data_IF_744271600492
#
_entry.id   IF_744271600492
#
_cell.length_a   1.000
_cell.length_b   1.000
_cell.length_c   1.000
_cell.angle_alpha   90.00
_cell.angle_beta   90.00
_cell.angle_gamma   90.00
#
_symmetry.space_group_name_H-M   'P 1'
#
loop_
_entity.id
_entity.type
_entity.pdbx_description
1 polymer ?
#
# COMPACT_ATOMS: atom_id res chain seq x y z
N UNK A 1 19.22 -20.79 -58.23
CA UNK A 1 20.64 -20.65 -57.04
C UNK A 1 20.08 -20.20 -55.53
N UNK A 2 19.45 -20.78 -54.91
CA UNK A 2 19.14 -21.06 -53.27
C UNK A 2 20.24 -21.18 -52.50
N UNK A 3 20.54 -20.49 -51.55
CA UNK A 3 21.73 -20.86 -50.55
C UNK A 3 21.07 -21.83 -49.50
N UNK A 4 22.21 -22.90 -49.37
CA UNK A 4 22.24 -24.27 -48.93
C UNK A 4 21.64 -24.01 -47.42
N UNK A 5 20.40 -25.47 -47.03
CA UNK A 5 20.52 -25.31 -45.51
C UNK A 5 21.64 -25.52 -45.12
N UNK A 6 22.31 -24.89 -43.93
CA UNK A 6 23.07 -25.08 -42.57
C UNK A 6 21.99 -25.42 -41.84
N UNK A 7 22.25 -27.03 -41.34
CA UNK A 7 22.35 -27.19 -40.12
C UNK A 7 22.98 -27.07 -39.04
N UNK A 8 22.13 -26.36 -38.08
CA UNK A 8 22.93 -25.83 -36.89
C UNK A 8 23.02 -26.96 -36.49
N UNK A 9 23.78 -27.78 -36.03
CA UNK A 9 23.61 -29.17 -34.85
C UNK A 9 23.70 -28.01 -33.36
N UNK A 10 22.64 -28.13 -32.57
CA UNK A 10 22.71 -27.99 -30.92
C UNK A 10 24.30 -28.48 -30.10
N UNK A 11 25.11 -27.07 -29.80
CA UNK A 11 26.19 -28.30 -28.61
C UNK A 11 25.57 -27.96 -27.57
N UNK A 12 25.23 -29.10 -26.72
CA UNK A 12 25.07 -29.17 -25.52
C UNK A 12 25.20 -28.46 -24.52
N UNK A 13 25.15 -27.43 -24.48
CA UNK A 13 25.20 -25.98 -23.50
C UNK A 13 24.25 -24.93 -23.73
N UNK A 14 23.15 -24.96 -25.07
CA UNK A 14 22.17 -24.62 -25.07
C UNK A 14 21.37 -24.67 -23.41
N UNK A 15 21.49 -23.60 -22.82
CA UNK A 15 20.76 -23.12 -21.33
C UNK A 15 18.92 -24.38 -22.04
N UNK A 16 18.11 -24.41 -20.79
CA UNK A 16 17.00 -25.11 -20.90
C UNK A 16 16.14 -23.36 -20.93
N UNK A 17 16.25 -23.25 -21.87
CA UNK A 17 15.30 -22.21 -22.27
C UNK A 17 13.75 -22.41 -22.24
N UNK A 18 12.59 -22.81 -21.25
CA UNK A 18 11.58 -23.21 -21.09
C UNK A 18 11.29 -21.89 -22.13
N UNK A 19 10.65 -23.03 -23.07
CA UNK A 19 9.65 -22.70 -24.16
C UNK A 19 8.80 -21.62 -23.67
N UNK A 20 8.11 -20.01 -23.73
CA UNK A 20 7.11 -19.94 -23.58
C UNK A 20 5.99 -20.48 -23.30
N UNK A 21 5.36 -20.89 -22.60
CA UNK A 21 3.42 -21.32 -22.51
C UNK A 21 2.83 -21.59 -23.65
N UNK A 22 2.39 -20.06 -23.67
CA UNK A 22 1.98 -19.72 -25.25
C UNK A 22 2.98 -19.88 -26.55
N UNK A 23 4.06 -20.22 -26.96
CA UNK A 23 5.01 -20.64 -27.86
C UNK A 23 4.88 -21.98 -27.72
N UNK A 24 4.43 -22.76 -26.45
CA UNK A 24 3.87 -24.23 -26.69
C UNK A 24 2.76 -24.45 -27.01
N UNK A 25 1.96 -23.71 -26.99
CA UNK A 25 0.24 -24.08 -27.27
C UNK A 25 0.05 -23.63 -28.96
N UNK A 26 1.05 -22.10 -28.92
CA UNK A 26 1.05 -21.55 -30.92
C UNK A 26 1.68 -23.07 -31.48
N UNK A 27 2.76 -23.59 -30.89
CA UNK A 27 3.41 -24.73 -31.75
C UNK A 27 2.41 -26.04 -31.93
N UNK A 28 1.54 -26.10 -30.83
CA UNK A 28 1.18 -27.28 -30.75
C UNK A 28 -0.07 -27.15 -31.92
N UNK A 29 -0.88 -26.17 -31.74
CA UNK A 29 -1.77 -25.49 -33.15
C UNK A 29 -1.22 -25.74 -34.43
N UNK A 30 0.38 -25.39 -34.52
CA UNK A 30 0.85 -25.11 -35.71
C UNK A 30 0.90 -26.98 -36.21
N UNK A 31 1.47 -27.44 -35.31
CA UNK A 31 1.77 -29.06 -35.55
C UNK A 31 0.77 -29.83 -36.24
N UNK A 32 -1.01 -29.76 -35.96
CA UNK A 32 -1.47 -30.50 -36.12
C UNK A 32 -2.36 -30.29 -37.53
N UNK A 33 -2.00 -29.26 -38.29
CA UNK A 33 -2.53 -28.80 -39.35
C UNK A 33 -3.67 -29.48 -39.84
N UNK A 34 -5.13 -29.26 -39.13
CA UNK A 34 -6.36 -29.37 -39.48
C UNK A 34 -7.04 -30.90 -38.69
N UNK A 35 -6.63 -30.86 -38.36
CA UNK A 35 -6.93 -32.60 -36.89
C UNK A 35 -7.33 -31.63 -35.85
N UNK A 36 -7.57 -30.85 -35.92
CA UNK A 36 -7.70 -30.17 -34.10
C UNK A 36 -8.89 -30.57 -33.65
N UNK A 37 -9.41 -30.88 -32.87
CA UNK A 37 -10.71 -30.18 -32.00
C UNK A 37 -10.51 -28.90 -31.02
N UNK A 38 -10.58 -28.38 -31.58
CA UNK A 38 -10.64 -26.69 -31.60
C UNK A 38 -11.42 -26.78 -30.00
N UNK A 39 -12.69 -27.59 -30.08
CA UNK A 39 -13.55 -27.33 -28.62
C UNK A 39 -12.56 -27.89 -27.44
N UNK A 40 -12.43 -29.09 -27.19
CA UNK A 40 -11.06 -29.81 -26.42
C UNK A 40 -9.94 -28.74 -26.40
N UNK A 41 -9.17 -28.08 -27.00
CA UNK A 41 -8.36 -27.05 -26.86
C UNK A 41 -8.56 -25.68 -26.23
N UNK A 42 -10.26 -25.23 -26.82
CA UNK A 42 -10.12 -23.72 -25.91
C UNK A 42 -10.64 -24.17 -24.70
N UNK A 43 -11.44 -25.33 -24.87
CA UNK A 43 -11.54 -26.15 -22.82
C UNK A 43 -10.44 -25.93 -22.21
N UNK A 44 -9.35 -26.47 -22.56
CA UNK A 44 -8.18 -26.45 -22.17
C UNK A 44 -7.36 -25.07 -22.09
N UNK A 45 -7.40 -24.18 -22.82
CA UNK A 45 -6.49 -23.07 -22.87
C UNK A 45 -7.06 -21.88 -22.10
N UNK A 46 -8.74 -22.25 -21.67
CA UNK A 46 -9.72 -21.89 -20.26
C UNK A 46 -9.48 -21.86 -19.25
N UNK A 47 -8.79 -22.91 -19.13
CA UNK A 47 -8.57 -24.24 -17.38
C UNK A 47 -7.04 -23.45 -17.32
N UNK A 48 -6.04 -23.95 -18.18
CA UNK A 48 -4.68 -23.47 -17.86
C UNK A 48 -4.01 -22.72 -18.09
N UNK A 49 -4.46 -21.77 -19.21
CA UNK A 49 -3.69 -20.44 -19.46
C UNK A 49 -4.53 -19.32 -18.66
N UNK A 50 -3.58 -17.78 -18.16
CA UNK A 50 -3.94 -16.97 -18.00
C UNK A 50 -4.47 -15.81 -18.91
N UNK A 51 -5.51 -14.42 -18.56
CA UNK A 51 -5.78 -13.99 -19.59
C UNK A 51 -4.58 -13.19 -20.39
N UNK A 52 -4.28 -12.67 -20.22
CA UNK A 52 -2.70 -12.32 -21.44
C UNK A 52 -1.88 -13.35 -21.89
N UNK A 53 -1.73 -14.67 -22.19
CA UNK A 53 -1.40 -15.70 -22.63
C UNK A 53 -2.68 -15.92 -23.39
N UNK A 54 -3.81 -15.52 -23.29
CA UNK A 54 -4.69 -16.28 -24.50
C UNK A 54 -5.01 -15.33 -25.39
N UNK A 55 -4.68 -13.91 -25.21
CA UNK A 55 -4.82 -12.88 -25.88
C UNK A 55 -3.93 -12.71 -26.85
N UNK A 56 -2.62 -13.32 -26.34
CA UNK A 56 -0.95 -13.63 -27.25
C UNK A 56 -1.56 -14.76 -28.36
N UNK A 57 -2.28 -15.60 -27.87
CA UNK A 57 -2.30 -16.70 -28.67
C UNK A 57 -3.23 -16.24 -29.84
N UNK A 58 -4.44 -15.34 -29.23
CA UNK A 58 -5.49 -14.95 -30.19
C UNK A 58 -4.65 -13.80 -31.35
N UNK A 59 -4.01 -13.62 -30.74
CA UNK A 59 -3.34 -12.19 -31.69
C UNK A 59 -2.66 -12.86 -32.36
N UNK A 60 -1.72 -13.61 -31.87
CA UNK A 60 -0.87 -14.47 -32.84
C UNK A 60 -1.51 -15.32 -34.11
N UNK A 61 -2.55 -16.01 -34.45
CA UNK A 61 -3.43 -16.40 -35.08
C UNK A 61 -4.16 -15.32 -35.75
N UNK A 62 -4.29 -14.22 -35.59
CA UNK A 62 -4.97 -12.98 -35.98
C UNK A 62 -4.49 -12.78 -37.87
N UNK A 63 -2.92 -12.82 -36.87
CA UNK A 63 -1.76 -12.11 -38.15
C UNK A 63 -1.35 -13.18 -38.69
N UNK A 64 -1.19 -14.32 -38.39
CA UNK A 64 -0.62 -15.61 -39.16
C UNK A 64 -1.43 -16.16 -40.08
N UNK A 65 -2.86 -16.64 -39.21
CA UNK A 65 -3.65 -18.26 -40.19
C UNK A 65 -5.07 -17.33 -39.38
N UNK A 66 -5.68 -16.31 -40.56
CA UNK A 66 -7.18 -15.71 -40.00
C UNK A 66 -8.74 -17.21 -39.90
N UNK A 67 -8.28 -18.44 -40.79
CA UNK A 67 -8.85 -19.62 -40.54
C UNK A 67 -8.80 -19.90 -39.41
N UNK A 68 -7.65 -20.21 -38.61
CA UNK A 68 -7.56 -21.11 -36.89
C UNK A 68 -8.29 -19.81 -36.50
N UNK A 69 -8.34 -18.29 -36.36
CA UNK A 69 -8.16 -17.26 -35.41
C UNK A 69 -9.87 -17.07 -35.58
N UNK A 70 -10.43 -17.51 -36.94
CA UNK A 70 -11.75 -17.50 -36.59
C UNK A 70 -12.35 -18.85 -36.59
N UNK A 71 -12.12 -19.83 -36.52
CA UNK A 71 -12.01 -21.51 -35.45
C UNK A 71 -12.34 -21.52 -34.00
N UNK A 72 -11.12 -20.88 -33.75
CA UNK A 72 -10.81 -20.42 -32.23
C UNK A 72 -11.55 -19.52 -31.86
N UNK A 73 -12.09 -18.24 -31.98
CA UNK A 73 -13.11 -17.39 -32.00
C UNK A 73 -14.53 -17.72 -31.90
N UNK A 74 -15.08 -18.57 -32.66
CA UNK A 74 -16.14 -19.29 -33.02
C UNK A 74 -16.48 -20.64 -31.99
N UNK A 75 -15.23 -21.45 -31.21
CA UNK A 75 -15.28 -22.13 -30.77
C UNK A 75 -15.44 -21.40 -28.84
N UNK A 76 -14.75 -20.59 -29.06
CA UNK A 76 -15.23 -19.58 -27.53
C UNK A 76 -16.59 -18.77 -27.44
N UNK A 77 -16.81 -18.49 -28.47
CA UNK A 77 -18.37 -18.30 -28.43
C UNK A 77 -19.40 -19.68 -27.95
N UNK A 78 -19.42 -20.97 -28.97
CA UNK A 78 -19.83 -21.82 -28.49
C UNK A 78 -19.82 -22.40 -26.83
N UNK A 79 -18.97 -22.40 -26.32
CA UNK A 79 -18.73 -22.20 -25.00
C UNK A 79 -19.48 -21.73 -23.57
N UNK A 80 -19.39 -20.16 -24.33
CA UNK A 80 -20.24 -19.59 -23.41
C UNK A 80 -21.71 -19.73 -23.28
N UNK A 81 -22.35 -20.10 -24.14
CA UNK A 81 -23.61 -20.27 -24.65
C UNK A 81 -24.71 -21.52 -23.49
N UNK A 82 -23.54 -21.87 -22.90
CA UNK A 82 -24.13 -23.07 -22.19
C UNK A 82 -24.48 -22.81 -20.46
N UNK A 83 -24.60 -21.78 -20.08
CA UNK A 83 -24.69 -20.91 -18.89
C UNK A 83 -26.48 -20.52 -19.32
N UNK A 84 -27.24 -20.91 -18.92
CA UNK A 84 -28.69 -20.56 -18.86
C UNK A 84 -29.31 -19.60 -18.23
N UNK A 85 -28.42 -18.45 -18.46
CA UNK A 85 -28.73 -17.04 -17.69
C UNK A 85 -28.30 -15.98 -18.36
N UNK A 86 -29.02 -14.91 -19.17
CA UNK A 86 -29.28 -13.95 -19.61
C UNK A 86 -29.82 -14.06 -21.79
N UNK A 87 -30.21 -13.12 -21.54
CA UNK A 87 -30.81 -13.17 -23.67
C UNK A 87 -29.94 -12.47 -24.62
N UNK A 88 -28.24 -12.62 -24.26
CA UNK A 88 -27.39 -12.47 -24.88
C UNK A 88 -26.23 -13.72 -25.15
N UNK A 89 -25.44 -13.72 -26.47
CA UNK A 89 -23.91 -14.35 -26.48
C UNK A 89 -23.38 -14.66 -24.85
N UNK A 90 -22.96 -15.25 -24.35
CA UNK A 90 -22.00 -15.49 -23.27
C UNK A 90 -20.80 -15.88 -24.10
N UNK A 91 -19.81 -15.62 -24.05
CA UNK A 91 -18.12 -16.11 -24.35
C UNK A 91 -17.74 -16.89 -23.29
N UNK A 92 -16.87 -18.27 -23.81
CA UNK A 92 -16.35 -18.88 -22.33
C UNK A 92 -14.97 -17.96 -21.43
N UNK A 93 -14.49 -16.68 -22.38
CA UNK A 93 -13.93 -15.76 -21.69
C UNK A 93 -14.76 -15.44 -20.81
N UNK A 94 -16.20 -14.55 -21.05
CA UNK A 94 -16.81 -13.93 -19.99
C UNK A 94 -17.02 -14.40 -18.55
N UNK A 95 -17.43 -15.80 -18.69
CA UNK A 95 -17.27 -16.80 -17.78
C UNK A 95 -15.99 -16.86 -16.75
N UNK A 96 -14.75 -16.38 -17.29
CA UNK A 96 -13.42 -16.70 -16.50
C UNK A 96 -13.21 -14.79 -16.22
N UNK A 97 -13.43 -14.26 -16.88
CA UNK A 97 -13.26 -12.89 -16.32
C UNK A 97 -14.24 -12.28 -15.25
N UNK A 98 -15.63 -12.68 -15.61
CA UNK A 98 -16.69 -12.49 -14.89
C UNK A 98 -16.39 -12.90 -13.15
N UNK A 99 -15.77 -14.82 -13.20
CA UNK A 99 -15.68 -15.61 -12.07
C UNK A 99 -14.19 -14.88 -11.24
N UNK A 100 -13.13 -14.51 -11.97
CA UNK A 100 -12.07 -13.97 -11.74
C UNK A 100 -12.54 -12.48 -10.72
N UNK A 101 -13.11 -11.78 -11.42
CA UNK A 101 -13.43 -10.58 -10.88
C UNK A 101 -14.79 -11.07 -9.40
N UNK A 102 -16.07 -11.86 -9.62
CA UNK A 102 -16.87 -12.49 -8.34
C UNK A 102 -15.52 -12.66 -7.35
N UNK A 103 -14.83 -13.04 -7.44
CA UNK A 103 -13.83 -13.85 -6.27
C UNK A 103 -12.76 -12.59 -5.39
N UNK A 104 -13.01 -11.64 -7.07
CA UNK A 104 -11.94 -10.50 -6.10
C UNK A 104 -13.27 -9.46 -5.17
N UNK A 105 -14.36 -9.76 -5.88
CA UNK A 105 -15.41 -8.69 -4.86
C UNK A 105 -15.59 -9.65 -3.89
N UNK A 106 -15.95 -10.69 -3.59
CA UNK A 106 -16.03 -11.51 -2.48
C UNK A 106 -15.09 -11.06 -1.05
N UNK A 107 -13.74 -10.89 -1.93
CA UNK A 107 -12.66 -10.24 -1.09
C UNK A 107 -12.71 -9.08 -0.51
N UNK A 108 -13.40 -7.88 -1.74
CA UNK A 108 -12.89 -6.74 -0.86
C UNK A 108 -14.13 -6.40 -0.57
N UNK A 109 -15.51 -7.11 -0.50
CA UNK A 109 -16.79 -6.92 -0.13
C UNK A 109 -16.15 -7.49 1.86
N UNK A 110 -15.81 -8.49 2.36
CA UNK A 110 -14.91 -8.53 3.04
C UNK A 110 -14.17 -7.94 4.03
N UNK A 111 -13.41 -7.11 3.05
CA UNK A 111 -12.01 -6.46 3.78
C UNK A 111 -12.50 -4.85 3.41
N UNK A 112 -13.26 -4.16 3.28
CA UNK A 112 -13.31 -2.66 2.81
C UNK A 112 -14.65 -2.03 3.19
N UNK A 113 -14.57 -1.00 3.84
CA UNK A 113 -15.63 -0.15 3.85
C UNK A 113 -16.10 0.55 2.58
N UNK A 114 -17.66 0.63 2.49
CA UNK A 114 -18.44 0.93 1.40
C UNK A 114 -18.30 1.92 0.65
N UNK A 115 -17.39 2.94 0.57
CA UNK A 115 -16.67 3.53 -0.23
C UNK A 115 -15.80 3.15 -0.86
N UNK A 116 -15.39 2.88 -0.05
CA UNK A 116 -13.87 2.08 -0.58
C UNK A 116 -14.01 1.03 -1.45
N UNK A 117 -14.51 0.02 -1.68
CA UNK A 117 -15.38 -0.65 -2.36
C UNK A 117 -15.86 -0.29 -3.62
N UNK A 118 -16.36 1.08 -3.51
CA UNK A 118 -17.22 1.66 -4.75
C UNK A 118 -15.63 2.27 -5.81
N UNK A 119 -14.65 3.04 -4.89
CA UNK A 119 -13.51 3.48 -5.26
C UNK A 119 -12.71 2.07 -6.26
N UNK A 120 -12.82 0.44 -5.80
CA UNK A 120 -11.72 -0.49 -6.81
C UNK A 120 -13.35 -0.47 -7.87
N UNK A 121 -14.60 -0.70 -7.80
CA UNK A 121 -15.33 -0.78 -8.45
C UNK A 121 -15.20 -0.19 -9.98
N UNK A 122 -15.04 1.38 -9.58
CA UNK A 122 -15.23 2.79 -10.21
C UNK A 122 -13.53 2.44 -11.20
N UNK A 123 -12.66 2.11 -10.65
CA UNK A 123 -11.00 1.51 -11.10
C UNK A 123 -11.51 0.60 -12.53
N UNK A 124 -12.33 -0.65 -12.00
CA UNK A 124 -12.89 -2.04 -12.44
C UNK A 124 -13.60 -1.37 -13.89
N UNK A 125 -14.23 -0.31 -13.64
CA UNK A 125 -15.78 0.51 -14.64
C UNK A 125 -14.84 1.24 -15.47
N UNK A 126 -13.97 1.85 -15.14
CA UNK A 126 -12.57 2.14 -15.88
C UNK A 126 -11.88 1.65 -17.25
N UNK A 127 -11.19 0.63 -16.82
CA UNK A 127 -10.79 -0.36 -17.15
C UNK A 127 -11.54 -1.28 -18.18
N UNK A 128 -12.90 -1.16 -17.88
CA UNK A 128 -13.94 -2.17 -18.57
C UNK A 128 -14.33 -0.89 -20.18
N UNK A 129 -14.64 0.14 -19.59
CA UNK A 129 -15.38 0.78 -20.51
C UNK A 129 -13.70 1.77 -21.60
N UNK A 130 -12.67 1.90 -21.21
CA UNK A 130 -11.61 1.98 -21.81
C UNK A 130 -11.23 0.85 -23.02
N UNK A 131 -11.32 -0.33 -22.65
CA UNK A 131 -10.69 -1.76 -23.09
C UNK A 131 -11.56 -1.78 -24.61
N UNK A 132 -10.63 -1.70 -25.71
CA UNK A 132 -10.66 -1.53 -27.14
C UNK A 132 -10.35 -2.69 -27.79
N UNK A 133 -10.34 -3.61 -26.93
CA UNK A 133 -9.57 -5.15 -27.59
C UNK A 133 -11.05 -5.70 -28.06
N UNK A 134 -11.16 -5.42 -29.43
CA UNK A 134 -12.15 -6.60 -30.08
C UNK A 134 -12.37 -7.79 -29.65
N UNK A 135 -11.87 -8.61 -29.50
CA UNK A 135 -12.01 -9.71 -29.24
C UNK A 135 -12.57 -10.16 -27.43
N UNK A 136 -11.93 -8.90 -26.26
CA UNK A 136 -12.62 -9.21 -25.12
C UNK A 136 -13.75 -8.05 -25.12
N UNK A 137 -13.86 -7.41 -25.82
CA UNK A 137 -14.89 -6.15 -25.99
C UNK A 137 -16.40 -6.53 -25.31
N UNK A 138 -16.96 -7.68 -25.86
CA UNK A 138 -18.14 -8.20 -25.23
C UNK A 138 -18.24 -8.93 -23.69
N UNK A 139 -17.30 -9.23 -23.18
CA UNK A 139 -16.96 -9.93 -21.94
C UNK A 139 -16.56 -8.43 -20.88
N UNK A 140 -15.68 -7.28 -21.13
CA UNK A 140 -15.88 -6.14 -20.86
C UNK A 140 -17.23 -5.44 -20.72
N UNK A 141 -18.24 -5.76 -21.59
CA UNK A 141 -19.17 -4.83 -21.71
C UNK A 141 -19.76 -5.59 -20.41
N UNK A 142 -19.94 -7.30 -20.73
CA UNK A 142 -21.03 -7.83 -19.71
C UNK A 142 -20.50 -7.51 -18.35
N UNK A 143 -19.14 -7.46 -18.10
CA UNK A 143 -18.57 -7.55 -16.42
C UNK A 143 -18.91 -6.07 -16.73
N UNK A 144 -18.94 -4.93 -16.82
CA UNK A 144 -19.22 -3.51 -17.12
C UNK A 144 -20.78 -3.25 -16.21
N UNK A 145 -21.83 -3.83 -16.90
CA UNK A 145 -23.30 -4.21 -16.55
C UNK A 145 -23.16 -4.35 -15.26
N UNK A 146 -22.43 -5.73 -14.95
CA UNK A 146 -22.25 -5.88 -13.99
C UNK A 146 -21.90 -4.81 -12.40
N UNK A 147 -20.54 -4.31 -13.08
CA UNK A 147 -20.18 -3.28 -12.10
C UNK A 147 -20.91 -2.22 -11.79
N UNK A 148 -21.68 -1.86 -12.88
CA UNK A 148 -22.32 -0.68 -12.87
C UNK A 148 -23.51 -1.03 -11.63
N UNK A 149 -24.02 -2.17 -11.92
CA UNK A 149 -25.43 -2.75 -11.18
C UNK A 149 -25.07 -2.49 -9.39
N UNK A 150 -23.73 -3.01 -9.20
CA UNK A 150 -22.83 -3.20 -8.17
C UNK A 150 -22.42 -1.87 -7.45
N UNK A 151 -22.05 -0.54 -7.90
CA UNK A 151 -21.89 0.53 -8.12
C UNK A 151 -22.99 1.17 -7.29
N UNK A 152 -24.45 0.94 -8.15
CA UNK A 152 -25.42 1.68 -7.91
C UNK A 152 -26.34 1.48 -6.54
N UNK A 153 -26.13 0.05 -6.15
CA UNK A 153 -26.59 -0.86 -5.29
C UNK A 153 -25.30 0.39 -4.04
N UNK A 154 -24.11 0.10 -3.72
CA UNK A 154 -23.08 0.70 -2.53
C UNK A 154 -23.75 1.77 -2.59
N UNK A 155 -23.76 2.52 -3.85
CA UNK A 155 -23.73 4.08 -3.80
C UNK A 155 -24.79 4.64 -2.66
N UNK A 156 -26.36 3.81 -3.14
CA UNK A 156 -27.54 4.16 -2.56
C UNK A 156 -27.00 4.16 -1.10
N UNK A 157 -26.27 3.43 -0.61
CA UNK A 157 -25.94 2.40 0.81
C UNK A 157 -25.04 3.89 1.78
N UNK A 158 -23.94 4.10 0.83
CA UNK A 158 -22.94 5.24 1.20
C UNK A 158 -24.11 6.45 1.02
N UNK A 159 -24.49 6.82 0.12
CA UNK A 159 -25.65 8.18 0.20
C UNK A 159 -26.00 8.11 1.81
N UNK A 160 -26.76 6.99 1.90
CA UNK A 160 -27.79 6.42 3.10
C UNK A 160 -26.62 6.99 4.98
N UNK A 161 -25.83 6.13 4.71
CA UNK A 161 -24.37 6.46 5.64
C UNK A 161 -23.99 7.44 6.03
N UNK A 162 -23.90 8.30 5.07
CA UNK A 162 -23.34 10.02 4.90
C UNK A 162 -24.49 10.76 5.74
N UNK A 163 -25.42 10.49 5.17
CA UNK A 163 -26.78 11.12 5.67
C UNK A 163 -27.44 11.03 6.42
N UNK A 164 -27.14 9.83 6.83
CA UNK A 164 -27.78 9.56 8.55
C UNK A 164 -26.96 9.83 9.52
N UNK A 165 -25.54 10.38 9.62
CA UNK A 165 -25.11 10.76 10.75
C UNK A 165 -24.77 11.74 10.79
N UNK A 166 -24.89 12.61 11.96
CA UNK A 166 -24.75 13.81 12.40
C UNK A 166 -23.53 14.19 12.56
N UNK A 167 -22.19 13.58 12.04
CA UNK A 167 -21.01 13.77 12.00
C UNK A 167 -20.29 12.39 11.36
N UNK A 168 -19.66 13.18 9.82
CA UNK A 168 -19.20 12.34 9.23
C UNK A 168 -17.62 12.22 9.72
N UNK A 169 -17.05 10.73 9.49
CA UNK A 169 -16.10 10.06 9.64
C UNK A 169 -14.69 10.61 8.56
N UNK A 170 -13.67 10.53 9.21
CA UNK A 170 -12.62 10.94 8.06
C UNK A 170 -12.59 10.10 7.15
N UNK A 171 -12.52 8.72 7.02
CA UNK A 171 -12.77 7.89 6.40
C UNK A 171 -13.75 7.69 5.08
N UNK A 172 -15.06 8.60 5.86
CA UNK A 172 -16.37 8.79 5.08
C UNK A 172 -16.39 10.25 3.49
N UNK A 173 -15.13 11.17 4.39
CA UNK A 173 -15.30 12.34 4.04
C UNK A 173 -14.44 12.25 2.47
N UNK A 174 -13.51 11.42 2.67
CA UNK A 174 -13.37 11.10 1.02
C UNK A 174 -14.09 10.79 0.14
N UNK A 175 -15.13 10.08 0.58
CA UNK A 175 -16.28 9.64 -0.02
C UNK A 175 -17.50 10.42 -0.74
N UNK A 176 -17.28 11.89 -0.21
CA UNK A 176 -18.24 13.18 -0.03
C UNK A 176 -18.04 13.36 -1.59
N UNK A 177 -17.06 13.15 -2.45
CA UNK A 177 -16.56 13.58 -3.55
C UNK A 177 -17.46 12.57 -4.52
N UNK A 178 -17.45 11.27 -4.07
CA UNK A 178 -18.79 10.51 -5.23
C UNK A 178 -19.90 11.22 -5.40
N UNK A 179 -20.42 11.86 -3.91
CA UNK A 179 -22.01 11.95 -4.04
C UNK A 179 -22.18 13.56 -4.05
N UNK A 180 -21.45 14.49 -3.77
CA UNK A 180 -21.55 15.84 -4.28
C UNK A 180 -20.59 16.41 -5.25
N UNK A 181 -21.32 17.80 -5.62
CA UNK A 181 -20.66 18.40 -6.54
C UNK A 181 -18.88 19.21 -5.73
N UNK A 182 -17.79 19.25 -6.47
CA UNK A 182 -16.61 19.57 -5.99
C UNK A 182 -16.50 20.38 -4.81
N UNK A 183 -17.40 21.60 -5.12
CA UNK A 183 -17.41 23.05 -4.02
C UNK A 183 -17.73 22.40 -3.15
N UNK A 184 -19.03 21.84 -2.90
CA UNK A 184 -20.26 21.21 -1.86
C UNK A 184 -18.96 20.20 -1.35
N UNK A 185 -18.73 19.49 -2.22
CA UNK A 185 -17.59 18.36 -1.23
C UNK A 185 -16.54 18.66 -0.62
N UNK A 186 -15.86 19.61 -1.21
CA UNK A 186 -14.27 20.56 -0.33
C UNK A 186 -14.95 21.07 0.44
N UNK A 187 -16.13 21.66 1.00
CA UNK A 187 -16.37 22.66 1.97
C UNK A 187 -16.68 21.89 2.95
N UNK A 188 -17.17 20.30 2.89
CA UNK A 188 -17.85 19.58 4.01
C UNK A 188 -16.91 18.51 4.41
N UNK A 189 -15.58 18.28 3.33
CA UNK A 189 -14.37 18.04 3.64
C UNK A 189 -13.73 18.54 4.76
N UNK A 190 -12.99 20.04 4.16
CA UNK A 190 -12.50 21.11 5.32
C UNK A 190 -13.36 20.92 6.85
N UNK A 191 -14.64 20.98 6.77
CA UNK A 191 -15.21 20.81 7.69
C UNK A 191 -15.06 19.80 8.57
N UNK A 192 -15.37 18.53 7.93
CA UNK A 192 -14.33 17.49 8.87
C UNK A 192 -13.83 17.34 9.26
N UNK A 193 -12.89 17.65 8.32
CA UNK A 193 -11.04 17.72 8.63
C UNK A 193 -10.82 18.49 9.73
N UNK A 194 -11.08 20.20 9.62
CA UNK A 194 -11.29 20.65 11.23
C UNK A 194 -11.35 20.15 12.05
N UNK A 195 -12.70 19.86 12.38
CA UNK A 195 -13.79 19.15 13.27
C UNK A 195 -12.65 18.11 14.08
N UNK A 196 -11.94 17.20 12.90
CA UNK A 196 -11.29 16.03 13.87
C UNK A 196 -10.29 16.75 14.28
N UNK A 197 -9.35 17.54 13.52
CA UNK A 197 -8.21 18.78 14.11
C UNK A 197 -8.37 19.12 15.72
N UNK A 198 -9.50 19.72 15.56
CA UNK A 198 -9.62 20.17 17.27
C UNK A 198 -10.28 19.48 17.76
N UNK A 199 -10.64 18.18 17.91
CA UNK A 199 -11.35 16.69 18.73
C UNK A 199 -9.83 16.22 18.92
N UNK A 200 -8.98 15.87 18.29
CA UNK A 200 -7.38 14.99 18.04
C UNK A 200 -6.74 15.68 18.86
N UNK A 201 -6.00 15.25 19.94
CA UNK A 201 -5.19 15.86 20.63
C UNK A 201 -3.55 15.80 19.96
N UNK A 202 -3.76 14.97 19.06
CA UNK A 202 -2.00 14.53 18.20
C UNK A 202 -2.45 15.14 16.91
N UNK A 203 -0.53 15.38 16.42
CA UNK A 203 -0.50 15.92 15.17
C UNK A 203 -0.75 14.46 14.49
N UNK A 204 -0.57 13.30 14.62
CA UNK A 204 -1.14 11.58 14.07
C UNK A 204 -2.43 12.13 13.18
N UNK A 205 -3.44 13.20 13.47
CA UNK A 205 -4.57 13.54 12.16
C UNK A 205 -4.39 13.59 11.05
N UNK A 206 -3.01 14.61 10.30
CA UNK A 206 -2.43 15.35 8.93
C UNK A 206 -2.05 13.23 8.64
N UNK A 207 -1.24 13.06 9.36
CA UNK A 207 -0.39 11.23 9.09
C UNK A 207 -1.78 10.62 8.67
N UNK A 208 -2.77 10.42 9.48
CA UNK A 208 -4.05 9.46 9.22
C UNK A 208 -4.69 10.08 7.97
N UNK A 209 -4.55 11.11 7.81
CA UNK A 209 -5.71 11.85 6.59
C UNK A 209 -4.91 11.53 5.51
N UNK A 210 -3.70 11.47 5.66
CA UNK A 210 -2.68 11.12 3.95
C UNK A 210 -2.78 10.11 3.49
N UNK A 211 -2.50 9.07 4.63
CA UNK A 211 -2.53 7.46 4.31
C UNK A 211 -3.93 7.11 4.06
N UNK A 212 -4.94 7.55 4.21
CA UNK A 212 -6.34 7.68 3.75
C UNK A 212 -6.02 8.44 2.44
N UNK A 213 -6.06 9.60 2.14
CA UNK A 213 -5.97 10.03 0.69
C UNK A 213 -4.82 9.06 -0.46
N UNK A 214 -3.82 8.28 0.50
CA UNK A 214 -3.14 8.11 -0.61
C UNK A 214 -4.21 6.49 -1.33
N UNK A 215 -4.67 6.11 0.04
CA UNK A 215 -5.36 4.52 -0.33
C UNK A 215 -6.33 4.99 -0.89
N UNK A 216 -7.15 5.88 -0.89
CA UNK A 216 -8.45 6.26 -1.80
C UNK A 216 -7.53 6.23 -3.22
N UNK A 217 -7.44 6.93 -3.60
CA UNK A 217 -6.32 7.05 -5.23
C UNK A 217 -5.94 6.14 -5.68
N UNK A 218 -4.98 5.19 -4.46
CA UNK A 218 -4.37 3.37 -5.14
C UNK A 218 -5.43 2.75 -5.48
N UNK A 219 -6.77 2.71 -4.41
CA UNK A 219 -7.94 2.11 -4.95
C UNK A 219 -8.77 2.48 -6.70
N UNK A 220 -8.53 3.69 -6.32
CA UNK A 220 -9.52 4.42 -7.64
C UNK A 220 -8.52 4.37 -8.95
N UNK A 221 -7.22 4.28 -8.91
CA UNK A 221 -6.30 4.15 -9.86
C UNK A 221 -6.64 5.55 -11.20
N UNK A 222 -6.97 6.44 -10.67
CA UNK A 222 -7.32 7.46 -11.14
C UNK A 222 -6.94 8.66 -10.92
N UNK A 223 -6.19 10.08 -11.32
CA UNK A 223 -5.35 11.41 -10.93
C UNK A 223 -6.28 12.15 -9.66
N UNK A 224 -7.49 11.88 -9.59
CA UNK A 224 -8.91 12.86 -9.22
C UNK A 224 -9.98 11.54 -8.83
N UNK A 225 -10.98 12.34 -7.80
CA UNK A 225 -11.82 11.47 -7.52
C UNK A 225 -13.40 12.08 -8.31
N UNK A 226 -14.27 11.36 -8.88
CA UNK A 226 -14.72 11.66 -10.05
C UNK A 226 -16.50 11.80 -8.58
N UNK A 227 -17.32 12.95 -9.14
CA UNK A 227 -18.81 12.49 -8.47
C UNK A 227 -19.26 11.96 -9.16
N UNK A 228 -20.07 10.36 -9.14
CA UNK A 228 -21.10 9.24 -9.35
C UNK A 228 -22.44 10.00 -10.05
N UNK A 229 -22.82 10.49 -11.36
CA UNK A 229 -24.33 10.50 -11.40
C UNK A 229 -25.05 9.05 -11.87
N UNK A 230 -25.75 9.03 -11.30
CA UNK A 230 -26.55 7.40 -11.46
C UNK A 230 -27.86 7.80 -12.09
N UNK A 231 -27.72 7.77 -13.88
CA UNK A 231 -28.94 7.10 -14.37
C UNK A 231 -29.73 6.13 -14.32
N UNK A 232 -30.93 6.91 -14.03
CA UNK A 232 -32.30 5.62 -13.15
C UNK A 232 -32.30 4.31 -14.25
N UNK A 233 -32.49 5.16 -15.62
CA UNK A 233 -33.35 4.21 -16.53
C UNK A 233 -31.63 3.27 -17.32
N UNK A 234 -30.93 3.46 -17.35
CA UNK A 234 -29.47 3.15 -18.27
C UNK A 234 -28.15 2.06 -17.36
N UNK A 235 -27.89 1.01 -18.24
CA UNK A 235 -26.68 0.51 -17.78
C UNK A 235 -25.47 1.19 -17.85
N UNK A 236 -25.67 2.49 -16.98
CA UNK A 236 -24.32 3.52 -17.43
C UNK A 236 -24.34 3.99 -16.00
N UNK A 237 -22.93 4.31 -15.69
CA UNK A 237 -23.04 5.75 -14.54
C UNK A 237 -22.05 6.78 -15.28
N UNK A 238 -22.57 8.22 -14.78
CA UNK A 238 -20.92 8.97 -15.41
C UNK A 238 -20.58 9.49 -14.17
N UNK A 239 -19.26 9.35 -14.76
CA UNK A 239 -17.94 10.07 -13.81
C UNK A 239 -17.72 11.57 -14.34
N UNK A 240 -18.09 12.78 -13.36
CA UNK A 240 -17.37 13.65 -13.80
C UNK A 240 -16.12 14.04 -14.41
N UNK A 241 -15.61 14.66 -15.05
CA UNK A 241 -14.48 15.41 -15.25
C UNK A 241 -13.27 15.72 -15.19
N UNK A 242 -12.14 15.68 -14.68
CA UNK A 242 -11.27 15.67 -13.87
C UNK A 242 -11.31 17.66 -13.35
N UNK A 243 -11.35 18.23 -14.46
CA UNK A 243 -11.65 19.98 -13.74
C UNK A 243 -12.87 19.97 -13.06
N UNK A 244 -13.76 19.37 -13.17
CA UNK A 244 -15.19 18.85 -11.94
C UNK A 244 -14.76 18.08 -10.66
N UNK A 245 -13.49 17.87 -10.87
CA UNK A 245 -13.34 16.39 -9.66
C UNK A 245 -12.06 17.10 -8.49
N UNK A 246 -11.87 16.16 -7.82
CA UNK A 246 -10.92 16.90 -6.78
C UNK A 246 -10.14 16.13 -7.13
N UNK A 247 -8.62 16.74 -7.25
CA UNK A 247 -7.08 15.97 -7.45
C UNK A 247 -6.59 15.40 -5.84
N UNK A 248 -5.28 14.35 -6.17
CA UNK A 248 -4.89 14.64 -4.93
C UNK A 248 -3.94 15.37 -4.34
N UNK A 249 -3.23 16.20 -5.10
CA UNK A 249 -2.95 17.28 -4.55
C UNK A 249 -3.45 18.22 -4.00
N UNK A 250 -4.58 18.96 -4.47
CA UNK A 250 -5.87 19.08 -3.84
C UNK A 250 -5.71 19.07 -2.28
N UNK A 251 -6.07 17.69 -2.06
CA UNK A 251 -6.93 16.94 -0.93
C UNK A 251 -5.25 17.29 0.19
N UNK A 252 -4.08 16.84 -0.03
CA UNK A 252 -2.91 16.75 -0.23
C UNK A 252 -2.42 18.32 0.69
N UNK A 253 -2.87 19.18 -0.37
CA UNK A 253 -2.90 20.88 0.54
C UNK A 253 -3.59 20.91 1.82
N UNK A 254 -4.72 20.33 1.44
CA UNK A 254 -5.89 20.49 2.60
C UNK A 254 -5.35 19.86 3.97
N UNK A 255 -4.98 18.91 3.60
CA UNK A 255 -4.23 17.55 4.80
C UNK A 255 -3.62 18.42 5.53
N UNK A 256 -2.43 18.68 4.75
CA UNK A 256 -0.41 19.21 4.75
C UNK A 256 -0.56 21.05 4.87
N UNK A 257 -1.63 21.27 5.72
CA UNK A 257 -1.73 23.06 5.80
C UNK A 257 -0.59 23.34 6.62
N UNK A 258 0.38 22.68 7.34
CA UNK A 258 1.43 22.66 7.97
C UNK A 258 2.73 21.98 7.24
N UNK A 259 2.87 22.04 5.94
CA UNK A 259 3.79 21.30 5.23
C UNK A 259 4.83 20.04 6.17
N UNK A 260 3.59 19.24 6.86
CA UNK A 260 4.43 18.22 7.16
C UNK A 260 5.10 17.44 6.61
N UNK A 261 4.64 17.28 5.33
CA UNK A 261 5.49 15.99 4.36
C UNK A 261 6.05 16.51 3.79
N UNK A 262 6.43 17.88 3.15
CA UNK A 262 7.40 18.53 1.99
C UNK A 262 8.65 18.92 2.82
N UNK A 263 8.39 18.67 4.22
CA UNK A 263 10.02 18.16 5.16
C UNK A 263 10.91 17.59 4.84
N UNK A 264 11.95 17.70 4.71
CA UNK A 264 13.38 16.86 4.29
C UNK A 264 12.88 15.74 4.66
N UNK A 265 13.40 14.37 4.24
CA UNK A 265 13.47 13.31 4.37
C UNK A 265 14.38 12.93 6.08
N UNK A 266 14.27 12.58 6.88
CA UNK A 266 15.56 12.24 7.78
C UNK A 266 16.43 11.57 7.03
N UNK A 267 17.42 12.44 7.54
CA UNK A 267 19.02 11.32 7.80
C UNK A 267 19.47 11.66 5.95
N UNK A 268 18.54 12.05 5.64
CA UNK A 268 18.73 12.21 3.59
C UNK A 268 20.00 12.09 3.22
N UNK A 269 20.82 13.47 3.50
CA UNK A 269 21.62 13.87 3.12
C UNK A 269 22.91 13.86 4.43
N UNK A 270 22.88 13.22 5.48
CA UNK A 270 23.98 12.57 6.66
C UNK A 270 24.88 11.94 6.11
N UNK A 271 26.20 12.28 6.21
CA UNK A 271 27.32 11.66 5.86
C UNK A 271 27.41 10.05 6.28
N UNK A 272 27.07 8.86 5.20
CA UNK A 272 27.42 7.68 5.49
C UNK A 272 28.15 6.76 6.13
N UNK A 273 29.69 7.50 6.77
CA UNK A 273 30.51 7.20 7.68
C UNK A 273 30.06 7.59 8.94
N UNK A 274 29.10 8.62 9.23
CA UNK A 274 28.75 8.68 10.57
C UNK A 274 27.79 7.86 11.34
N UNK A 275 26.89 6.98 10.33
CA UNK A 275 25.94 6.29 11.02
C UNK A 275 26.14 4.96 11.84
N UNK A 276 25.37 4.59 12.69
CA UNK A 276 25.82 3.64 13.53
C UNK A 276 26.11 2.56 12.56
N UNK A 277 26.97 1.79 12.35
CA UNK A 277 27.19 0.45 11.71
C UNK A 277 26.78 -1.02 12.33
N UNK A 278 25.54 -1.64 12.10
CA UNK A 278 25.21 -2.69 12.89
C UNK A 278 25.60 -3.51 12.72
N UNK A 279 26.94 -3.94 12.60
CA UNK A 279 28.06 -4.92 12.51
C UNK A 279 28.92 -4.63 13.68
N UNK A 280 29.06 -3.45 13.71
CA UNK A 280 30.27 -3.06 14.69
C UNK A 280 29.74 -2.87 15.90
N UNK A 281 28.42 -1.61 15.96
CA UNK A 281 28.10 -1.10 16.88
C UNK A 281 26.59 -1.38 17.22
N UNK A 282 26.34 -2.91 17.01
CA UNK A 282 25.08 -3.20 17.43
C UNK A 282 25.26 -5.01 18.08
N UNK A 283 25.32 -5.52 18.91
CA UNK A 283 25.30 -6.57 19.36
C UNK A 283 24.39 -7.96 18.85
N UNK A 284 23.07 -7.02 18.54
CA UNK A 284 21.97 -8.05 18.17
C UNK A 284 21.08 -7.20 17.68
N UNK A 285 20.85 -6.73 16.41
CA UNK A 285 20.14 -5.69 15.37
C UNK A 285 18.60 -5.87 15.90
N UNK A 286 18.32 -7.36 15.77
CA UNK A 286 16.46 -7.77 15.11
C UNK A 286 16.13 -7.87 16.75
N UNK A 287 17.04 -7.82 18.09
CA UNK A 287 16.44 -7.49 19.23
C UNK A 287 15.86 -6.07 19.49
N UNK A 288 17.27 -5.15 19.04
CA UNK A 288 17.36 -4.02 19.63
C UNK A 288 16.11 -3.36 18.58
N UNK A 289 15.39 -3.75 17.55
CA UNK A 289 14.45 -3.25 16.77
C UNK A 289 13.19 -3.28 17.16
N UNK A 290 13.32 -4.70 18.08
CA UNK A 290 11.69 -5.05 18.74
C UNK A 290 12.00 -4.18 20.20
N UNK A 291 12.87 -4.24 21.06
CA UNK A 291 13.39 -3.37 21.85
C UNK A 291 12.27 -2.07 21.69
N UNK A 292 13.10 -1.02 20.92
CA UNK A 292 12.06 -0.03 20.43
C UNK A 292 11.50 0.41 19.73
N UNK A 293 10.30 -1.18 19.58
CA UNK A 293 8.95 -0.51 18.72
C UNK A 293 8.34 -0.82 20.22
N UNK A 294 8.68 -2.10 21.43
CA UNK A 294 7.75 -2.04 22.43
C UNK A 294 7.97 -0.04 23.32
N UNK A 295 9.08 0.24 23.38
CA UNK A 295 8.80 1.48 23.58
C UNK A 295 8.03 2.63 22.68
N UNK A 296 7.66 2.81 21.91
CA UNK A 296 7.34 3.41 20.92
C UNK A 296 5.52 2.69 21.52
N UNK A 297 5.29 1.17 21.01
CA UNK A 297 3.70 1.06 21.45
C UNK A 297 3.78 1.22 23.08
N UNK A 298 4.16 1.30 24.27
CA UNK A 298 3.98 1.55 25.17
C UNK A 298 3.78 2.89 25.23
N UNK A 299 4.43 4.16 24.87
CA UNK A 299 4.07 5.46 24.86
C UNK A 299 2.73 5.88 24.03
N UNK A 300 2.49 5.45 22.87
CA UNK A 300 1.80 5.71 21.87
C UNK A 300 0.57 5.27 22.54
N UNK A 301 0.06 3.79 23.20
CA UNK A 301 -1.00 3.47 23.85
C UNK A 301 -1.64 4.16 25.16
N UNK A 302 -0.97 4.60 25.85
CA UNK A 302 -0.69 5.51 26.89
C UNK A 302 -1.97 6.57 27.15
N UNK A 303 -1.61 7.23 25.39
CA UNK A 303 -2.18 8.46 24.91
C UNK A 303 -3.02 8.41 23.97
N UNK A 304 -2.99 7.81 23.27
CA UNK A 304 -3.99 7.03 22.19
C UNK A 304 -5.06 5.86 22.80
N UNK A 305 -4.83 4.82 22.01
CA UNK A 305 -5.17 3.35 23.01
C UNK A 305 -4.81 2.69 21.49
N UNK A 306 -4.77 0.96 21.77
CA UNK A 306 -3.78 0.25 21.29
C UNK A 306 -4.86 -0.09 19.57
N UNK A 307 -5.70 0.10 19.57
CA UNK A 307 -6.54 0.28 18.05
C UNK A 307 -5.89 1.20 17.12
N UNK A 308 -5.49 2.40 17.70
CA UNK A 308 -4.88 3.58 16.77
C UNK A 308 -3.54 3.15 16.65
N UNK A 309 -3.22 2.45 17.34
CA UNK A 309 -1.22 2.16 17.17
C UNK A 309 -1.54 0.73 16.04
N UNK A 310 -2.26 0.07 16.13
CA UNK A 310 -2.37 -1.45 15.15
C UNK A 310 -3.28 -0.62 14.01
N UNK A 311 -3.90 0.88 13.93
CA UNK A 311 -3.80 0.52 12.78
C UNK A 311 -2.99 1.44 11.61
N UNK A 312 -1.71 2.09 12.42
CA UNK A 312 -0.54 2.26 11.59
C UNK A 312 -0.15 1.36 10.91
N UNK A 313 -0.25 0.24 11.32
CA UNK A 313 -0.05 -0.61 10.42
C UNK A 313 1.72 -1.25 10.72
N UNK A 314 2.61 -0.37 10.73
CA UNK A 314 4.29 0.59 10.74
C UNK A 314 4.82 0.12 12.41
N UNK A 315 6.26 -0.87 11.87
CA UNK A 315 6.92 -1.28 12.95
C UNK A 315 7.94 0.40 13.64
N UNK A 316 7.27 0.83 14.25
CA UNK A 316 7.80 2.36 14.28
C UNK A 316 9.47 2.22 14.57
N UNK A 317 9.44 0.70 15.76
CA UNK A 317 10.99 0.98 16.41
C UNK A 317 11.98 -0.01 15.40
N UNK A 318 11.64 -0.40 14.03
CA UNK A 318 12.48 -1.15 12.85
C UNK A 318 12.51 0.34 12.54
N UNK A 319 11.77 0.66 12.03
CA UNK A 319 12.20 1.45 10.73
C UNK A 319 13.04 3.05 11.48
N UNK A 320 12.97 3.57 12.95
CA UNK A 320 13.70 4.18 13.51
C UNK A 320 15.20 3.67 13.39
N UNK A 321 15.58 2.02 13.64
CA UNK A 321 16.58 1.70 13.81
C UNK A 321 17.23 1.58 12.75
N UNK A 322 16.46 1.31 11.43
CA UNK A 322 17.05 1.52 9.77
C UNK A 322 17.19 2.67 9.95
N UNK A 323 16.49 3.76 9.90
CA UNK A 323 16.85 5.24 9.15
C UNK A 323 18.54 5.54 10.53
N UNK A 324 19.10 5.04 11.46
CA UNK A 324 19.65 5.76 11.80
C UNK A 324 21.15 4.29 11.74
N UNK A 325 21.12 3.36 11.58
CA UNK A 325 22.09 2.57 10.58
C UNK A 325 21.96 2.47 9.07
N UNK A 326 21.10 2.47 8.53
CA UNK A 326 21.54 2.78 6.74
C UNK A 326 20.98 3.81 5.89
N UNK A 327 22.34 4.16 5.37
CA UNK A 327 22.50 5.56 4.73
C UNK A 327 20.59 5.57 3.90
N UNK A 328 20.17 4.58 3.01
CA UNK A 328 19.14 4.06 2.19
C UNK A 328 18.35 2.97 2.78
N UNK A 329 17.38 3.23 4.07
CA UNK A 329 16.17 2.64 4.02
C UNK A 329 15.21 2.08 3.24
N UNK A 330 14.78 0.94 3.41
CA UNK A 330 13.75 0.18 2.40
C UNK A 330 12.34 0.08 2.55
N UNK A 331 12.49 1.74 3.49
CA UNK A 331 11.45 2.34 3.65
C UNK A 331 10.89 3.55 3.05
N UNK A 332 9.42 3.73 2.60
CA UNK A 332 9.31 5.07 1.80
C UNK A 332 9.43 6.13 2.63
N UNK A 333 9.63 6.97 1.84
CA UNK A 333 9.74 8.24 2.42
C UNK A 333 8.89 9.20 3.54
N UNK A 334 7.78 8.76 3.38
CA UNK A 334 6.68 8.67 3.74
C UNK A 334 6.45 8.27 5.58
N UNK A 335 6.73 6.73 5.19
CA UNK A 335 7.03 6.05 6.71
C UNK A 335 8.33 7.04 7.62
N UNK A 336 9.29 7.23 6.79
CA UNK A 336 10.75 7.56 7.37
C UNK A 336 10.25 9.11 7.79
N UNK A 337 9.57 9.97 6.84
CA UNK A 337 8.72 11.23 7.87
C UNK A 337 8.39 10.90 8.85
N UNK A 338 6.84 9.82 8.90
CA UNK A 338 6.11 9.71 9.63
C UNK A 338 6.71 9.34 11.27
N UNK A 339 7.46 8.50 11.02
CA UNK A 339 8.44 7.82 12.19
C UNK A 339 8.87 8.90 13.23
N UNK A 340 9.39 9.64 12.01
CA UNK A 340 10.45 10.80 12.95
C UNK A 340 9.44 11.78 13.32
N UNK A 341 8.31 12.17 12.98
CA UNK A 341 7.48 13.19 13.74
C UNK A 341 6.71 12.72 14.62
N UNK A 342 6.56 11.44 14.58
CA UNK A 342 6.25 10.67 15.94
C UNK A 342 7.01 10.89 16.64
N UNK A 343 7.99 10.43 16.78
CA UNK A 343 9.34 10.60 17.61
C UNK A 343 9.42 11.91 18.48
N UNK A 344 9.13 13.11 17.48
CA UNK A 344 9.34 14.33 17.72
C UNK A 344 8.34 14.52 18.87
N UNK A 345 7.17 14.27 18.68
CA UNK A 345 5.73 14.62 19.52
C UNK A 345 5.92 14.38 20.69
N UNK A 346 6.51 12.07 20.79
CA UNK A 346 6.10 11.77 21.83
C UNK A 346 7.56 12.40 22.88
N UNK A 347 8.40 13.17 22.33
CA UNK A 347 9.43 13.97 22.96
C UNK A 347 9.00 15.43 23.60
N UNK A 348 8.20 15.53 23.06
CA UNK A 348 7.62 17.21 23.39
C UNK A 348 6.73 16.82 23.93
N UNK A 349 5.84 16.05 24.33
CA UNK A 349 4.94 16.04 25.08
C UNK A 349 5.34 16.09 26.56
N UNK A 350 4.63 16.51 27.54
CA UNK A 350 5.62 16.50 28.30
C UNK A 350 4.92 15.16 29.77
N UNK A 351 3.96 15.18 29.32
CA UNK A 351 2.68 13.72 29.80
C UNK A 351 3.88 12.25 29.15
N UNK A 352 4.05 12.23 28.34
CA UNK A 352 4.86 11.16 27.95
C UNK A 352 5.83 10.51 28.40
N UNK A 353 6.39 8.92 28.66
CA UNK A 353 7.11 8.77 29.45
C UNK A 353 8.45 8.75 28.30
N UNK A 354 7.64 8.97 27.26
CA UNK A 354 8.46 8.58 25.93
C UNK A 354 10.41 8.30 26.35
N UNK A 355 10.32 9.87 26.25
CA UNK A 355 12.02 10.43 26.60
C UNK A 355 12.31 9.45 27.79
N UNK A 356 12.08 9.18 28.92
CA UNK A 356 12.56 8.60 29.96
C UNK A 356 12.77 6.94 29.55
N UNK A 357 11.70 6.25 28.84
CA UNK A 357 11.72 5.01 28.09
C UNK A 357 12.84 5.12 26.86
N UNK A 358 12.82 5.61 26.32
CA UNK A 358 13.71 5.86 24.76
C UNK A 358 14.76 6.06 25.28
N UNK A 359 15.67 6.93 26.04
CA UNK A 359 17.33 7.31 26.43
C UNK A 359 16.99 6.38 27.39
N UNK A 360 16.59 5.78 28.36
CA UNK A 360 16.84 5.10 29.37
C UNK A 360 17.28 3.95 29.04
N UNK A 361 16.38 3.28 27.70
CA UNK A 361 16.62 1.91 26.86
C UNK A 361 18.02 2.05 26.14
N UNK A 362 18.70 3.49 25.35
CA UNK A 362 19.86 3.44 25.30
C UNK A 362 20.82 3.22 26.06
N UNK A 363 21.02 3.97 27.61
CA UNK A 363 21.47 4.32 28.53
C UNK A 363 21.96 2.64 29.32
N UNK A 364 20.62 1.81 29.51
CA UNK A 364 20.78 0.00 30.03
C UNK A 364 21.30 -0.46 28.97
N UNK A 365 21.06 -0.50 27.51
CA UNK A 365 21.52 -1.07 26.63
C UNK A 365 23.07 -0.91 26.47
N UNK A 366 23.60 0.05 26.31
CA UNK A 366 24.87 0.64 26.60
C UNK A 366 25.67 0.21 27.86
N UNK A 367 24.92 0.18 28.93
CA UNK A 367 25.71 -0.47 30.02
C UNK A 367 26.24 -2.10 29.59
N UNK A 368 25.10 -2.69 29.31
CA UNK A 368 25.19 -4.40 28.66
C UNK A 368 26.12 -4.42 27.49
N UNK A 369 26.55 -3.31 26.81
CA UNK A 369 27.42 -3.51 25.81
C UNK A 369 26.72 -4.23 24.80
N UNK A 370 25.77 -3.64 24.63
CA UNK A 370 24.62 -4.11 23.45
C UNK A 370 24.49 -2.97 22.64
N UNK A 371 24.93 -2.07 22.97
CA UNK A 371 24.62 -0.79 21.90
C UNK A 371 26.16 -0.11 22.45
N UNK A 372 27.50 -0.21 21.23
CA UNK A 372 28.69 0.28 21.47
C UNK A 372 28.80 1.31 20.79
N UNK A 373 29.66 2.04 20.86
CA UNK A 373 30.16 3.18 20.41
C UNK A 373 28.53 4.03 20.42
N UNK A 374 27.52 4.56 20.68
CA UNK A 374 26.39 5.00 20.56
C UNK A 374 26.69 5.98 21.33
N UNK A 375 27.22 5.75 22.14
CA UNK A 375 27.07 7.78 22.88
C UNK A 375 28.36 8.54 22.39
N UNK A 376 29.12 8.38 21.27
CA UNK A 376 29.56 9.27 20.51
C UNK A 376 28.89 9.76 19.14
N UNK A 377 28.28 8.54 18.57
CA UNK A 377 28.01 9.23 17.19
C UNK A 377 26.42 9.42 16.81
N UNK A 378 25.56 8.85 17.98
CA UNK A 378 24.15 8.77 18.34
C UNK A 378 23.58 10.45 18.64
N UNK A 379 24.48 11.23 19.32
CA UNK A 379 24.01 12.30 19.77
C UNK A 379 23.87 13.46 18.35
N UNK A 380 24.76 13.52 17.87
CA UNK A 380 24.66 13.78 15.89
C UNK A 380 23.66 13.30 15.09
N UNK A 381 23.97 12.17 15.07
CA UNK A 381 22.63 11.60 14.71
C UNK A 381 21.54 11.70 14.70
N UNK A 382 20.99 11.62 16.22
CA UNK A 382 19.52 12.31 16.71
C UNK A 382 19.33 13.74 16.16
N UNK A 383 20.30 14.07 16.72
CA UNK A 383 19.82 16.03 16.29
C UNK A 383 19.44 16.17 14.95
N UNK A 384 20.16 15.62 14.17
CA UNK A 384 19.59 15.70 12.60
C UNK A 384 18.58 14.91 12.27
N UNK A 385 18.33 13.98 12.66
CA UNK A 385 17.18 12.70 12.38
C UNK A 385 15.88 13.55 13.27
N UNK A 386 16.02 14.48 14.28
CA UNK A 386 14.69 15.54 14.89
C UNK A 386 14.67 16.68 14.25
N UNK A 387 15.63 17.17 13.03
CA UNK A 387 15.66 18.35 12.61
C UNK A 387 15.77 19.60 13.53
N UNK A 388 16.85 19.41 14.76
CA UNK A 388 17.01 20.55 15.18
C UNK A 388 16.05 21.04 16.38
N UNK A 389 14.68 19.69 16.97
CA UNK A 389 13.69 19.78 17.79
C UNK A 389 14.36 20.48 19.38
N UNK A 390 13.75 21.78 19.56
CA UNK A 390 13.93 22.28 20.61
C UNK A 390 13.66 21.59 22.21
N UNK A 391 15.34 21.83 22.65
CA UNK A 391 15.82 20.95 24.08
C UNK A 391 16.37 19.70 23.82
N UNK A 392 16.68 19.43 22.30
CA UNK A 392 17.22 17.66 21.77
C UNK A 392 18.44 18.77 20.66
N UNK A 393 19.15 19.95 21.29
CA UNK A 393 20.37 20.01 20.09
C UNK A 393 21.77 18.99 20.53
N UNK A 394 22.88 19.45 20.43
CA UNK A 394 23.82 18.39 19.77
C UNK A 394 24.34 18.20 21.46
N UNK A 395 24.40 19.40 21.93
CA UNK A 395 24.69 18.87 23.60
C UNK A 395 23.99 18.77 24.53
N UNK A 396 22.57 18.82 24.29
CA UNK A 396 21.48 18.43 25.41
C UNK A 396 21.39 16.72 25.20
N UNK A 397 21.78 16.41 23.90
CA UNK A 397 21.86 15.04 23.48
C UNK A 397 22.58 14.51 23.98
N UNK A 398 23.75 14.19 24.32
CA UNK A 398 25.36 14.44 24.88
C UNK A 398 25.47 14.03 26.32
N UNK A 399 24.25 14.46 27.27
CA UNK A 399 23.62 14.80 28.60
C UNK A 399 23.48 13.68 28.73
N UNK A 400 22.44 12.80 27.36
CA UNK A 400 21.65 11.19 28.08
C UNK A 400 22.88 10.59 27.96
N UNK A 401 24.15 10.28 27.99
CA UNK A 401 25.06 9.52 27.56
C UNK A 401 26.37 9.85 28.36
N UNK A 402 26.31 11.28 29.00
CA UNK A 402 27.21 11.65 29.97
C UNK A 402 27.28 10.16 31.38
N UNK A 403 28.12 9.82 31.17
CA UNK A 403 29.01 9.12 32.94
C UNK A 403 29.18 10.67 34.15
N UNK A 404 29.83 11.74 33.98
CA UNK A 404 29.61 12.49 34.59
C UNK A 404 28.97 13.93 35.00
N UNK A 405 28.37 14.39 35.99
CA UNK A 405 27.24 14.93 36.21
C UNK A 405 25.63 14.28 35.83
N UNK A 406 24.47 14.94 36.50
CA UNK A 406 23.54 13.94 36.11
C UNK A 406 22.43 14.22 35.10
N UNK A 407 23.30 12.70 34.78
CA UNK A 407 22.49 11.86 33.01
C UNK A 407 20.73 11.89 33.36
N UNK A 408 20.15 12.56 32.52
CA UNK A 408 18.71 12.73 33.08
C UNK A 408 17.83 11.96 33.00
N UNK A 409 18.56 10.52 32.87
CA UNK A 409 18.05 9.02 32.28
C UNK A 409 18.57 8.10 33.89
N UNK A 410 19.66 8.62 34.60
CA UNK A 410 20.20 7.70 35.10
C UNK A 410 19.35 7.29 36.63
N UNK A 411 18.33 8.09 36.92
CA UNK A 411 17.42 7.86 37.58
C UNK A 411 16.28 6.42 37.26
N UNK A 412 16.15 6.31 36.26
CA UNK A 412 15.02 5.71 35.83
C UNK A 412 15.77 4.42 35.41
N UNK A 413 16.90 3.78 35.84
CA UNK A 413 17.47 2.74 35.42
C UNK A 413 16.93 1.41 35.47
N UNK A 414 16.69 1.20 36.80
CA UNK A 414 16.10 0.13 37.39
C UNK A 414 14.32 0.01 36.64
N UNK A 415 13.40 1.28 36.27
CA UNK A 415 12.48 1.15 35.67
C UNK A 415 12.56 0.78 34.49
N UNK A 416 13.54 1.42 33.79
CA UNK A 416 14.17 0.95 32.20
C UNK A 416 14.52 -0.92 32.43
N UNK A 417 15.33 -1.55 33.23
CA UNK A 417 15.85 -2.82 33.32
C UNK A 417 14.23 -3.12 33.80
N UNK A 418 13.23 -3.60 34.27
CA UNK A 418 11.83 -3.67 34.59
C UNK A 418 11.53 -4.21 32.76
N UNK A 419 11.23 -2.89 32.65
CA UNK A 419 10.47 -2.93 31.01
C UNK A 419 11.24 -4.03 30.20
N UNK A 420 12.49 -3.57 30.22
CA UNK A 420 13.13 -4.53 29.26
C UNK A 420 13.34 -6.06 29.22
N UNK A 421 13.02 -6.99 31.03
CA UNK A 421 12.87 -7.95 31.03
C UNK A 421 11.81 -8.17 30.56
N UNK A 422 10.43 -7.98 30.22
CA UNK A 422 9.14 -7.81 29.45
C UNK A 422 9.33 -7.80 28.36
N UNK A 423 10.13 -7.52 27.26
CA UNK A 423 10.56 -7.07 26.05
C UNK A 423 11.46 -8.24 25.32
N UNK A 424 12.00 -8.43 26.51
CA UNK A 424 13.01 -10.08 25.66
C UNK A 424 13.85 -10.96 27.09
N UNK A 425 14.05 -11.96 26.47
CA UNK A 425 14.96 -12.79 27.52
C UNK A 425 16.17 -12.69 27.92
N UNK A 426 16.37 -11.55 27.86
CA UNK A 426 18.14 -11.14 28.18
C UNK A 426 17.76 -11.20 29.88
N UNK A 427 18.67 -12.30 30.07
CA UNK A 427 19.01 -12.77 31.94
C UNK A 427 20.02 -11.20 32.13
N UNK A 428 18.82 -10.38 32.34
CA UNK A 428 19.83 -8.87 32.56
C UNK A 428 20.75 -8.78 34.03
N UNK A 429 21.64 -9.95 34.58
CA UNK A 429 22.61 -9.57 35.69
C UNK A 429 23.12 -8.51 35.33
N UNK A 430 23.17 -8.09 36.91
CA UNK A 430 23.67 -6.67 36.89
C UNK A 430 25.18 -6.33 36.68
N UNK A 431 25.70 -5.57 36.04
CA UNK A 431 27.09 -5.30 36.20
C UNK A 431 27.67 -5.07 37.64
N UNK A 432 28.87 -6.06 38.18
CA UNK A 432 29.26 -5.82 39.56
C UNK A 432 29.81 -4.09 39.63
N UNK A 433 30.04 -3.87 40.70
CA UNK A 433 30.12 -2.45 41.28
C UNK A 433 31.64 -2.12 40.83
#
# INVERSE_FOLDING_TARGET
>A
MYPSNKFITPTANDEFRLIPYHDQVINHILSKQGNLDYSELVFTVLKECDLPTIIHIMDFFKDYNMMIYSHLEHQFEKIGHNVEIISHPIYGFTVKIVSNFNKDLEYIESSLNTGDQIAVLINRYVVCKNNKHEFLHRAYNSLKDIIVVKIKQKFCILEHEIKSQSFVSISNAFHLFFLYDKEEALNKFKKTIKNDVENRRFILHQLHHSVLNNSIFNRLNLPYIPLINIVSNNYDIILSEPKNSVSQDELTKIIDHEDFFNKNVPLKDFPAHKFINPLKDIHCIKEVKHIFNEVYKRSYIKHENEKEFEKLGLNLGEIFIETITEPYPKFSDHELIMTREITKELLLNSKSEFKKYFFGTIYVLKGLAILKKWQTKFPGIFHEYVGGLKGYSLSSNQNFFSNDSPNQVAPYEFEVKQFLKTCTNLDLKTPVE
#
